data_IF_520557426048
#
_entry.id   IF_520557426048
#
_cell.length_a   1.000
_cell.length_b   1.000
_cell.length_c   1.000
_cell.angle_alpha   90.00
_cell.angle_beta   90.00
_cell.angle_gamma   90.00
#
_symmetry.space_group_name_H-M   'P 1'
#
loop_
_entity.id
_entity.type
_entity.pdbx_description
1 polymer ?
#
# COMPACT_ATOMS: atom_id res chain seq x y z
N UNK A 1 -20.07 21.69 4.75
CA UNK A 1 -19.01 21.63 3.38
C UNK A 1 -18.04 20.48 3.96
N UNK A 2 -18.08 19.16 3.82
CA UNK A 2 -16.99 18.07 3.76
C UNK A 2 -16.36 17.59 2.74
N UNK A 3 -15.19 17.44 2.51
CA UNK A 3 -14.86 17.43 1.32
C UNK A 3 -14.17 16.00 1.37
N UNK A 4 -14.77 15.29 0.46
CA UNK A 4 -14.30 13.86 0.08
C UNK A 4 -13.27 13.51 -0.54
N UNK A 5 -11.53 13.75 0.18
CA UNK A 5 -11.05 13.64 -0.95
C UNK A 5 -10.01 12.32 -0.87
N UNK A 6 -10.60 11.12 -0.30
CA UNK A 6 -10.17 10.01 0.16
C UNK A 6 -9.65 9.03 0.00
N UNK A 7 -8.47 9.30 -1.51
CA UNK A 7 -8.17 8.45 -2.52
C UNK A 7 -6.36 8.47 -2.23
N UNK A 8 -5.75 8.21 -0.94
CA UNK A 8 -4.30 8.23 -0.75
C UNK A 8 -4.08 7.25 0.26
N UNK A 9 -4.77 5.91 0.34
CA UNK A 9 -4.61 5.29 1.66
C UNK A 9 -3.80 4.08 1.78
N UNK A 10 -3.59 3.76 0.05
CA UNK A 10 -1.97 2.65 0.19
C UNK A 10 -1.00 3.01 0.26
N UNK A 11 -0.33 4.76 -0.02
CA UNK A 11 0.50 4.87 0.00
C UNK A 11 1.23 5.82 1.25
N UNK A 12 0.18 5.02 2.30
CA UNK A 12 0.34 6.02 3.76
C UNK A 12 1.42 4.72 4.55
N UNK A 13 2.59 5.79 4.88
CA UNK A 13 3.00 5.39 6.20
C UNK A 13 3.08 4.26 6.84
N UNK A 14 1.55 3.66 7.48
CA UNK A 14 1.03 2.71 8.49
C UNK A 14 1.39 1.55 7.74
N UNK A 15 1.06 1.21 6.65
CA UNK A 15 1.51 0.30 5.43
C UNK A 15 2.57 -0.36 5.36
N UNK A 16 3.24 0.60 5.12
CA UNK A 16 4.71 0.51 5.41
C UNK A 16 5.85 0.11 6.91
N UNK A 17 4.86 0.87 7.70
CA UNK A 17 5.36 0.45 9.18
C UNK A 17 5.17 -1.06 9.53
N UNK A 18 3.50 -1.07 9.14
CA UNK A 18 3.29 -2.52 9.23
C UNK A 18 4.22 -3.50 8.51
N UNK A 19 4.49 -3.03 7.19
CA UNK A 19 5.71 -4.37 6.70
C UNK A 19 6.77 -4.13 7.53
N UNK A 20 7.60 -3.11 7.76
CA UNK A 20 8.89 -3.42 8.32
C UNK A 20 8.53 -4.13 10.17
N UNK A 21 7.74 -3.93 10.75
CA UNK A 21 6.98 -4.97 12.11
C UNK A 21 7.29 -5.99 11.66
N UNK A 22 6.59 -6.42 10.74
CA UNK A 22 6.54 -7.99 10.40
C UNK A 22 7.79 -8.62 9.99
N UNK A 23 8.39 -7.65 8.70
CA UNK A 23 9.97 -8.65 8.73
C UNK A 23 10.92 -7.95 9.17
N UNK A 24 10.93 -6.73 9.59
CA UNK A 24 12.24 -6.43 10.26
C UNK A 24 12.37 -6.80 11.76
N UNK A 25 10.79 -6.32 12.27
CA UNK A 25 10.80 -6.51 13.96
C UNK A 25 10.47 -5.07 14.04
N UNK A 26 9.57 -5.02 15.34
CA UNK A 26 8.93 -3.45 15.86
C UNK A 26 10.20 -2.96 15.97
N UNK A 27 11.34 -2.41 16.56
CA UNK A 27 12.55 -1.24 16.60
C UNK A 27 12.08 -0.88 15.00
N UNK A 28 12.13 -1.74 14.27
CA UNK A 28 12.30 -1.14 13.02
C UNK A 28 11.89 -0.16 12.04
N UNK A 29 10.02 -0.54 12.72
CA UNK A 29 8.56 0.17 12.17
C UNK A 29 8.54 1.63 11.66
N UNK A 30 9.51 2.18 12.40
CA UNK A 30 9.75 4.08 12.69
C UNK A 30 10.71 4.66 12.35
N UNK A 31 11.55 3.71 11.81
CA UNK A 31 12.90 3.86 11.69
C UNK A 31 13.28 4.59 10.12
N UNK A 32 14.69 4.58 9.85
CA UNK A 32 14.78 5.16 8.25
C UNK A 32 14.29 3.17 7.27
N UNK A 33 14.65 3.68 5.75
CA UNK A 33 14.11 2.05 5.01
C UNK A 33 15.83 1.73 5.32
N UNK A 34 15.05 0.71 5.16
CA UNK A 34 16.34 -0.50 5.42
C UNK A 34 16.70 -1.16 6.64
N UNK A 35 16.14 0.31 7.90
CA UNK A 35 16.80 -0.37 8.95
C UNK A 35 16.78 -1.66 9.57
N UNK A 36 17.29 -2.01 10.26
CA UNK A 36 17.44 -3.30 11.53
C UNK A 36 18.71 -3.21 12.37
N UNK A 37 17.87 -3.61 13.75
CA UNK A 37 18.74 -3.72 14.46
C UNK A 37 18.57 -5.02 15.51
N UNK A 38 20.21 -5.24 16.04
CA UNK A 38 19.72 -6.75 17.02
C UNK A 38 19.32 -8.09 16.74
N UNK A 39 18.58 -8.87 16.69
CA UNK A 39 18.24 -10.26 16.45
C UNK A 39 17.66 -10.09 15.25
N UNK A 40 18.68 -11.51 14.53
CA UNK A 40 17.99 -11.25 12.96
C UNK A 40 15.86 -11.07 12.55
N UNK A 41 15.44 -10.22 12.00
CA UNK A 41 14.01 -9.94 11.29
C UNK A 41 13.23 -11.19 10.78
N UNK A 42 11.93 -11.59 10.60
CA UNK A 42 11.66 -12.27 10.07
C UNK A 42 11.68 -12.72 8.61
N UNK A 43 12.46 -11.37 8.11
CA UNK A 43 12.43 -11.52 6.82
C UNK A 43 14.14 -12.58 6.60
N UNK A 44 15.32 -11.97 7.56
CA UNK A 44 16.69 -12.53 7.24
C UNK A 44 16.27 -14.09 7.78
N UNK A 45 15.53 -14.47 8.95
CA UNK A 45 15.20 -15.70 8.67
C UNK A 45 14.44 -16.30 8.11
N UNK A 46 13.70 -16.28 7.29
CA UNK A 46 13.12 -17.09 5.78
C UNK A 46 13.86 -16.74 4.88
N UNK A 47 14.94 -16.22 5.14
CA UNK A 47 15.57 -16.22 3.60
C UNK A 47 15.50 -15.35 2.84
N UNK A 48 14.38 -14.29 3.12
CA UNK A 48 13.40 -13.62 1.95
C UNK A 48 14.20 -12.07 1.65
N UNK A 49 14.41 -11.84 0.38
CA UNK A 49 15.20 -10.65 0.18
C UNK A 49 14.62 -9.54 -0.67
N UNK A 50 12.91 -9.66 -1.03
CA UNK A 50 12.19 -8.98 -1.42
C UNK A 50 10.99 -9.33 -1.07
N UNK A 51 9.98 -8.56 -1.49
CA UNK A 51 8.46 -8.46 -1.27
C UNK A 51 7.89 -8.37 -2.85
N UNK A 52 6.93 -9.30 -2.93
CA UNK A 52 6.06 -9.36 -4.02
C UNK A 52 4.83 -9.23 -3.84
N UNK A 53 4.09 -9.43 -4.54
CA UNK A 53 2.18 -8.94 -4.70
C UNK A 53 1.36 -10.02 -3.36
N UNK A 54 2.18 -10.73 -3.29
CA UNK A 54 0.89 -12.12 -2.28
C UNK A 54 1.84 -11.34 -1.21
N UNK A 55 3.39 -10.96 -0.65
CA UNK A 55 3.39 -10.29 1.16
C UNK A 55 2.74 -9.27 1.07
N UNK A 56 2.40 -8.14 0.19
CA UNK A 56 1.63 -6.77 0.26
C UNK A 56 0.23 -7.35 0.56
N UNK A 57 -0.07 -8.01 -0.19
CA UNK A 57 -1.57 -8.85 0.17
C UNK A 57 -1.75 -9.01 1.66
N UNK A 58 -0.71 -9.98 2.08
CA UNK A 58 -0.43 -10.14 3.24
C UNK A 58 -0.41 -9.27 4.51
N UNK A 59 0.37 -8.15 4.33
CA UNK A 59 0.68 -7.31 5.21
C UNK A 59 -0.79 -6.85 5.09
N UNK A 60 -1.19 -5.94 4.12
CA UNK A 60 -2.24 -5.52 4.36
C UNK A 60 -3.53 -6.14 4.70
N UNK A 61 -3.72 -7.76 4.89
CA UNK A 61 -4.41 -8.59 5.51
C UNK A 61 -4.61 -8.18 6.66
N UNK A 62 -3.15 -8.47 7.52
CA UNK A 62 -2.76 -8.38 8.84
C UNK A 62 -3.00 -7.06 9.64
N UNK A 63 -2.67 -5.71 8.50
CA UNK A 63 -3.09 -4.64 9.51
C UNK A 63 -4.63 -4.64 9.68
N UNK A 64 -5.18 -4.71 8.39
CA UNK A 64 -6.93 -5.22 8.76
C UNK A 64 -7.04 -5.21 9.73
N UNK A 65 -6.89 -6.98 10.05
CA UNK A 65 -6.95 -7.91 11.41
C UNK A 65 -6.69 -7.02 12.66
N UNK A 66 -5.40 -6.20 12.47
CA UNK A 66 -5.25 -5.53 13.51
C UNK A 66 -5.79 -4.08 13.92
N UNK A 67 -6.56 -3.45 12.60
CA UNK A 67 -7.53 -2.43 12.85
C UNK A 67 -8.85 -3.22 12.76
N UNK A 68 -9.18 -4.17 12.72
CA UNK A 68 -10.13 -4.19 13.38
C UNK A 68 -10.73 -4.56 14.44
N UNK A 69 -12.11 -4.26 15.07
CA UNK A 69 -12.52 -4.41 16.75
C UNK A 69 -12.80 -6.47 17.01
N UNK A 70 -12.71 -7.01 16.22
CA UNK A 70 -12.63 -8.37 16.13
C UNK A 70 -11.75 -8.87 18.13
N UNK A 71 -12.28 -9.76 18.79
CA UNK A 71 -11.58 -10.08 19.57
C UNK A 71 -10.90 -11.17 19.86
N UNK A 72 -11.19 -11.85 18.10
CA UNK A 72 -10.47 -13.49 18.14
C UNK A 72 -10.75 -12.75 16.19
N UNK A 73 -9.15 -13.79 16.20
CA UNK A 73 -9.66 -14.12 14.45
C UNK A 73 -10.20 -15.29 13.99
N UNK A 74 -11.15 -14.40 12.92
CA UNK A 74 -11.96 -15.29 11.91
C UNK A 74 -11.54 -15.29 10.69
N UNK A 75 -11.58 -16.62 9.53
CA UNK A 75 -11.65 -16.11 8.24
C UNK A 75 -12.68 -15.06 7.67
N UNK A 76 -14.18 -14.69 8.45
CA UNK A 76 -15.37 -13.81 7.90
C UNK A 76 -15.14 -12.90 9.50
N UNK A 77 -15.43 -11.78 9.01
CA UNK A 77 -16.46 -10.85 9.52
C UNK A 77 -17.10 -10.41 8.86
N UNK A 78 -18.39 -10.86 9.86
CA UNK A 78 -19.51 -10.70 8.83
C UNK A 78 -19.40 -10.73 7.76
N UNK A 79 -20.29 -9.73 6.84
CA UNK A 79 -19.70 -9.92 4.91
C UNK A 79 -18.88 -9.26 4.73
N UNK A 80 -17.54 -9.70 5.63
CA UNK A 80 -15.78 -9.40 4.70
C UNK A 80 -15.35 -10.56 4.84
N UNK A 81 -14.46 -11.38 3.93
CA UNK A 81 -13.60 -12.31 3.86
C UNK A 81 -12.66 -12.03 3.81
N UNK A 82 -11.65 -12.32 4.47
CA UNK A 82 -10.27 -11.94 4.53
C UNK A 82 -9.60 -12.78 3.47
N UNK A 83 -9.65 -14.07 3.28
CA UNK A 83 -9.52 -14.57 1.83
C UNK A 83 -9.45 -13.83 0.68
N UNK A 84 -11.13 -13.14 0.33
CA UNK A 84 -11.23 -12.84 -0.64
C UNK A 84 -10.54 -11.04 -0.69
N UNK A 85 -10.54 -11.32 0.52
CA UNK A 85 -9.38 -9.40 0.60
C UNK A 85 -8.00 -10.04 0.14
N UNK A 86 -7.51 -10.92 0.33
CA UNK A 86 -5.83 -10.77 0.15
C UNK A 86 -6.33 -11.35 -1.08
N UNK A 87 -6.72 -11.84 -1.98
CA UNK A 87 -6.70 -12.23 -3.23
C UNK A 87 -6.89 -11.25 -4.43
N UNK A 88 -8.50 -10.35 -3.91
CA UNK A 88 -8.15 -9.25 -4.54
C UNK A 88 -7.37 -8.05 -4.45
N UNK A 89 -6.41 -7.72 -3.50
CA UNK A 89 -5.01 -7.13 -3.35
C UNK A 89 -4.17 -7.91 -4.54
N UNK A 90 -4.00 -9.41 -4.12
CA UNK A 90 -2.54 -9.57 -5.18
C UNK A 90 -2.94 -9.44 -6.43
N UNK A 91 -4.31 -10.08 -6.84
CA UNK A 91 -4.58 -9.43 -8.40
C UNK A 91 -4.78 -8.27 -8.64
N UNK A 92 -4.43 -6.93 -8.08
CA UNK A 92 -4.45 -5.59 -8.31
C UNK A 92 -2.72 -5.86 -8.87
N UNK A 93 -1.89 -6.37 -8.13
CA UNK A 93 -0.26 -6.66 -8.73
C UNK A 93 -0.06 -7.16 -10.06
N UNK A 94 -1.05 -8.03 -10.80
CA UNK A 94 -1.20 -8.93 -12.06
C UNK A 94 -1.08 -7.99 -13.14
N UNK A 95 -0.40 -9.09 -14.53
CA UNK A 95 -0.17 -8.39 -15.18
C UNK A 95 0.90 -7.27 -15.49
N UNK A 96 1.68 -7.24 -14.45
CA UNK A 96 3.03 -6.01 -14.14
C UNK A 96 2.27 -4.83 -13.87
N UNK A 97 1.34 -4.42 -13.37
CA UNK A 97 0.63 -3.21 -12.79
C UNK A 97 1.26 -3.20 -11.07
N UNK A 98 1.36 -1.93 -10.40
CA UNK A 98 1.58 -1.54 -9.13
C UNK A 98 3.25 -2.11 -8.98
N UNK A 99 3.92 -2.61 -10.18
CA UNK A 99 5.21 -2.53 -9.59
C UNK A 99 6.19 -1.54 -8.77
N UNK A 100 5.50 -0.31 -9.38
CA UNK A 100 6.19 0.90 -8.33
C UNK A 100 5.70 1.38 -7.17
N UNK A 101 4.05 0.06 -6.47
CA UNK A 101 4.37 0.33 -5.08
C UNK A 101 5.41 -1.14 -4.45
N UNK A 102 5.40 -1.84 -5.22
CA UNK A 102 6.34 -3.16 -4.58
C UNK A 102 7.93 -2.60 -4.75
N UNK A 103 8.09 -2.06 -5.30
CA UNK A 103 9.64 -1.51 -5.72
C UNK A 103 9.18 -0.04 -4.18
N UNK A 104 8.67 0.75 -4.16
CA UNK A 104 8.37 1.52 -2.64
C UNK A 104 8.44 0.46 -1.47
N UNK A 105 7.71 -0.63 -1.04
CA UNK A 105 7.44 -1.25 -0.52
C UNK A 105 8.74 -1.87 0.18
N UNK A 106 9.78 -2.57 -1.14
CA UNK A 106 10.98 -2.96 -1.29
C UNK A 106 12.23 -2.25 -0.90
N UNK A 107 12.23 -1.00 -1.17
CA UNK A 107 13.10 0.28 -0.50
C UNK A 107 12.77 0.76 1.22
N UNK A 108 11.43 0.60 1.81
CA UNK A 108 11.19 1.08 2.98
C UNK A 108 11.38 -0.49 3.59
N UNK A 109 11.17 -1.57 3.40
CA UNK A 109 11.73 -2.73 4.37
C UNK A 109 13.02 -3.27 3.73
N UNK A 110 13.71 -2.97 2.74
CA UNK A 110 14.58 -3.71 2.91
C UNK A 110 16.12 -2.62 2.15
N UNK A 111 15.52 -1.46 2.02
CA UNK A 111 16.56 -0.10 1.98
C UNK A 111 16.98 -0.28 0.00
N UNK A 112 16.22 -1.00 -0.52
CA UNK A 112 16.72 -1.09 -1.91
C UNK A 112 16.85 -0.01 -2.93
N UNK A 113 17.31 0.30 -3.78
CA UNK A 113 17.41 1.51 -4.76
C UNK A 113 15.80 1.29 -5.32
N UNK A 114 14.95 1.98 -4.88
CA UNK A 114 13.38 2.42 -5.33
C UNK A 114 13.97 3.12 -7.28
N UNK A 115 13.40 2.15 -8.31
CA UNK A 115 13.41 2.27 -9.25
C UNK A 115 12.68 3.11 -9.33
N UNK A 116 12.40 4.49 -9.50
CA UNK A 116 11.61 5.56 -9.19
C UNK A 116 11.21 5.54 -10.91
N UNK A 117 9.62 4.90 -11.57
CA UNK A 117 9.42 5.02 -12.88
C UNK A 117 8.17 6.40 -13.00
N UNK A 118 8.19 7.54 -12.96
CA UNK A 118 7.94 8.52 -12.76
C UNK A 118 6.05 8.21 -13.49
N UNK A 119 5.56 9.10 -12.81
CA UNK A 119 3.75 8.92 -12.90
C UNK A 119 3.34 9.20 -14.49
N UNK A 120 2.65 8.45 -14.95
CA UNK A 120 1.68 8.42 -16.00
C UNK A 120 0.50 8.01 -16.01
N UNK A 121 -0.37 8.59 -17.14
CA UNK A 121 -2.11 8.38 -16.90
C UNK A 121 -2.33 8.11 -18.03
N UNK A 122 -3.22 7.04 -18.42
CA UNK A 122 -4.31 6.92 -19.08
C UNK A 122 -5.20 5.82 -18.76
N UNK A 123 -6.65 6.37 -19.33
CA UNK A 123 -7.81 5.15 -18.92
C UNK A 123 -8.83 5.74 -20.28
N UNK A 124 -9.93 5.29 -20.26
CA UNK A 124 -10.43 3.55 -19.85
C UNK A 124 -11.20 2.60 -20.90
N UNK A 125 -10.73 1.58 -21.00
CA UNK A 125 -11.36 0.79 -21.55
C UNK A 125 -12.69 -0.05 -20.39
N UNK A 126 -13.92 -0.04 -20.40
CA UNK A 126 -14.74 -0.45 -19.35
C UNK A 126 -14.25 -0.19 -17.70
N UNK A 127 -14.62 0.75 -17.42
CA UNK A 127 -14.25 1.56 -15.88
C UNK A 127 -14.44 0.40 -14.78
N UNK A 128 -13.50 -0.13 -14.51
CA UNK A 128 -13.64 -0.89 -13.24
C UNK A 128 -13.30 0.21 -12.54
N UNK A 129 -14.45 -0.03 -11.23
CA UNK A 129 -13.60 1.02 -10.00
C UNK A 129 -12.64 1.45 -9.68
N UNK A 130 -11.75 1.03 -10.08
CA UNK A 130 -10.22 1.30 -9.89
C UNK A 130 -9.85 2.58 -10.97
N UNK A 131 -10.90 2.62 -12.02
CA UNK A 131 -10.01 3.83 -13.36
C UNK A 131 -11.18 4.94 -12.72
N UNK A 132 -12.42 4.79 -11.84
CA UNK A 132 -13.09 5.78 -11.16
C UNK A 132 -12.24 6.34 -10.18
N UNK A 133 -11.65 5.82 -9.43
CA UNK A 133 -10.49 6.20 -8.43
C UNK A 133 -9.51 6.90 -8.70
N UNK A 134 -9.05 6.60 -10.17
CA UNK A 134 -7.73 7.37 -10.78
C UNK A 134 -8.46 8.80 -11.39
N UNK A 135 -9.51 8.54 -11.98
CA UNK A 135 -10.16 9.86 -12.51
C UNK A 135 -10.33 11.03 -11.75
N UNK A 136 -11.08 10.68 -10.22
CA UNK A 136 -11.68 11.47 -9.09
C UNK A 136 -9.98 12.13 -8.91
N UNK A 137 -8.47 11.62 -8.62
CA UNK A 137 -7.46 12.11 -8.46
C UNK A 137 -7.24 13.26 -9.19
N UNK A 138 -7.39 12.88 -10.47
CA UNK A 138 -7.04 13.98 -11.37
C UNK A 138 -7.60 15.36 -11.67
N UNK A 139 -9.42 15.06 -11.55
CA UNK A 139 -10.20 16.14 -11.56
C UNK A 139 -9.79 16.84 -9.83
N UNK A 140 -9.23 16.62 -9.23
CA UNK A 140 -9.15 17.12 -7.75
C UNK A 140 -7.66 18.01 -7.99
N UNK A 141 -6.60 17.87 -9.07
CA UNK A 141 -5.53 18.26 -8.95
C UNK A 141 -5.82 19.88 -9.81
N UNK A 142 -7.04 19.75 -11.01
CA UNK A 142 -6.72 20.77 -11.61
C UNK A 142 -7.67 21.68 -11.12
N UNK A 143 -8.77 21.77 -10.91
CA UNK A 143 -9.14 22.14 -9.49
C UNK A 143 -8.33 23.18 -8.66
N UNK A 144 -7.30 23.04 -8.22
CA UNK A 144 -6.49 23.60 -7.36
C UNK A 144 -5.66 24.18 -8.01
N UNK A 145 -4.99 24.50 -9.02
CA UNK A 145 -4.57 25.07 -10.14
C UNK A 145 -5.18 26.09 -11.00
N UNK A 146 -6.61 25.79 -10.92
CA UNK A 146 -7.41 26.99 -11.64
C UNK A 146 -7.10 28.21 -10.57
N UNK A 147 -7.66 27.94 -8.99
CA UNK A 147 -7.87 28.62 -7.93
C UNK A 147 -6.33 29.45 -7.61
N UNK A 148 -5.27 28.82 -7.96
CA UNK A 148 -4.04 29.91 -8.03
C UNK A 148 -4.32 30.58 -9.09
N UNK A 149 -4.07 30.63 -10.76
CA UNK A 149 -4.46 31.26 -11.34
C UNK A 149 -5.29 32.59 -11.72
N UNK A 150 -6.33 32.29 -10.43
CA UNK A 150 -7.44 33.51 -10.00
C UNK A 150 -6.50 34.77 -9.13
N UNK A 151 -6.09 34.20 -8.53
CA UNK A 151 -5.75 35.23 -7.00
C UNK A 151 -3.93 35.76 -7.79
N UNK A 152 -3.82 36.33 -8.89
CA UNK A 152 -2.79 36.87 -9.31
C UNK A 152 -3.52 37.93 -10.04
#
# INVERSE_FOLDING_TARGET
MIDLGGNRKLRRKVCQEAAKQIYQGPSAALQAPGYHRGRAGNAARNGQAALGARDIAYICTQLYCSLSSLSNWSARDGNFSYIDFYWAIAELFNGGKGQDIIDNFNYHVFGTASSSVVESTALPAALSGFDLIAAQRAAKRARLAASQSSAS
#
